data_IF_730079131500
#
_entry.id   IF_730079131500
#
_cell.length_a   1.000
_cell.length_b   1.000
_cell.length_c   1.000
_cell.angle_alpha   90.00
_cell.angle_beta   90.00
_cell.angle_gamma   90.00
#
_symmetry.space_group_name_H-M   'P 1'
#
loop_
_entity.id
_entity.type
_entity.pdbx_description
1 polymer ?
#
# COMPACT_ATOMS: atom_id res chain seq x y z
N UNK A 1 2.96 69.19 48.71
CA UNK A 1 4.17 69.77 49.40
C UNK A 1 3.44 70.35 50.16
N UNK A 2 4.46 70.98 51.40
CA UNK A 2 4.30 71.29 52.55
C UNK A 2 4.15 69.88 53.60
N UNK A 3 5.46 70.16 54.99
CA UNK A 3 5.37 69.31 56.03
C UNK A 3 4.79 69.81 56.84
N UNK A 4 4.43 69.30 58.01
CA UNK A 4 4.57 69.51 59.60
C UNK A 4 5.09 68.51 60.70
N UNK A 5 5.63 68.65 61.57
CA UNK A 5 6.60 67.52 62.24
C UNK A 5 5.77 67.14 63.73
N UNK A 6 6.35 66.68 64.52
CA UNK A 6 6.09 66.14 65.96
C UNK A 6 5.35 64.81 65.80
N UNK A 7 5.63 63.75 66.93
CA UNK A 7 6.44 63.92 67.96
C UNK A 7 6.97 62.52 68.37
N UNK A 8 8.02 62.25 69.21
CA UNK A 8 8.44 61.01 70.19
C UNK A 8 8.66 61.34 71.66
N UNK A 9 8.39 61.25 72.70
CA UNK A 9 8.98 61.35 73.81
C UNK A 9 9.61 60.05 74.42
N UNK A 10 10.55 59.68 74.71
CA UNK A 10 10.55 59.47 76.99
C UNK A 10 9.68 58.06 77.12
N UNK A 11 10.18 56.70 77.31
CA UNK A 11 11.39 56.35 78.24
C UNK A 11 10.87 55.02 78.95
N UNK A 12 11.98 54.18 79.79
CA UNK A 12 13.00 54.32 80.12
C UNK A 12 13.64 52.75 80.21
N UNK A 13 15.02 52.48 80.21
CA UNK A 13 15.72 51.33 81.33
C UNK A 13 15.46 49.83 80.92
N UNK A 14 16.45 48.96 80.99
CA UNK A 14 17.29 48.90 81.80
C UNK A 14 18.53 48.10 81.02
N UNK A 15 20.23 48.03 81.76
CA UNK A 15 20.62 47.14 82.09
C UNK A 15 21.84 46.76 80.77
N UNK A 16 23.10 47.48 81.11
CA UNK A 16 23.99 47.17 80.20
C UNK A 16 24.45 45.25 79.58
N UNK A 17 25.35 45.05 78.63
CA UNK A 17 26.86 44.28 78.66
C UNK A 17 27.69 45.07 78.30
N UNK A 18 29.11 44.43 78.40
CA UNK A 18 29.52 44.34 77.38
C UNK A 18 30.49 43.08 77.15
N UNK A 19 30.98 42.83 75.97
CA UNK A 19 31.82 42.09 76.27
C UNK A 19 31.77 40.88 74.97
N UNK A 20 32.29 41.19 73.50
CA UNK A 20 32.44 40.34 72.74
C UNK A 20 33.64 41.11 71.63
N UNK A 21 34.70 40.63 71.18
CA UNK A 21 34.75 39.91 70.28
C UNK A 21 35.97 38.82 70.41
N UNK A 22 35.21 37.36 69.36
CA UNK A 22 36.48 37.00 68.24
C UNK A 22 35.56 35.58 67.37
N UNK A 23 35.10 35.66 66.51
CA UNK A 23 35.13 34.09 65.67
C UNK A 23 36.88 33.62 65.74
N UNK A 24 37.34 32.41 65.02
CA UNK A 24 36.01 31.08 64.20
C UNK A 24 36.12 30.08 65.36
N UNK A 25 34.99 28.68 65.07
CA UNK A 25 35.58 28.34 63.26
C UNK A 25 34.49 27.16 63.68
N UNK A 26 34.12 26.88 62.80
CA UNK A 26 33.10 25.73 62.63
C UNK A 26 33.90 24.12 61.98
N UNK A 27 34.61 23.69 62.41
CA UNK A 27 35.06 22.60 61.29
C UNK A 27 35.47 21.12 62.84
N UNK A 28 34.25 20.66 63.20
CA UNK A 28 34.17 20.07 63.86
C UNK A 28 32.83 19.23 63.97
N UNK A 29 31.65 19.11 62.78
CA UNK A 29 30.87 18.25 63.14
C UNK A 29 30.79 16.74 61.81
N UNK A 30 31.24 15.76 62.33
CA UNK A 30 30.90 14.74 62.21
C UNK A 30 30.54 14.56 60.47
N UNK A 31 31.75 13.91 59.97
CA UNK A 31 31.00 13.51 58.66
C UNK A 31 30.17 12.00 58.19
N UNK A 32 28.58 12.42 58.38
CA UNK A 32 27.64 11.45 58.04
C UNK A 32 27.27 11.62 56.63
N UNK A 33 27.60 11.56 55.34
CA UNK A 33 27.58 11.96 54.17
C UNK A 33 25.87 11.53 54.41
N UNK A 34 24.69 12.25 53.77
CA UNK A 34 23.60 11.64 53.31
C UNK A 34 24.10 10.30 52.57
N UNK A 35 23.51 9.38 52.56
CA UNK A 35 23.11 7.98 51.86
C UNK A 35 22.15 8.30 51.25
N UNK A 36 21.98 8.83 49.86
CA UNK A 36 20.83 9.16 49.55
C UNK A 36 20.74 7.85 48.31
N UNK A 37 19.82 6.68 49.03
CA UNK A 37 19.49 5.37 48.45
C UNK A 37 18.21 5.52 47.55
N UNK A 38 19.42 5.52 46.79
CA UNK A 38 18.87 5.64 45.31
C UNK A 38 17.53 4.25 45.26
N UNK A 39 16.24 4.97 45.69
CA UNK A 39 15.00 4.24 45.46
C UNK A 39 15.04 3.59 44.04
N UNK A 40 15.23 2.60 43.91
CA UNK A 40 15.49 1.65 42.86
C UNK A 40 14.12 1.88 41.89
N UNK A 41 14.01 2.54 40.62
CA UNK A 41 12.59 2.92 40.08
C UNK A 41 12.45 2.14 39.69
N UNK A 42 10.75 1.88 40.18
CA UNK A 42 9.71 0.48 39.73
C UNK A 42 9.60 0.65 38.83
N UNK A 43 9.89 0.85 37.84
CA UNK A 43 9.30 0.75 36.47
C UNK A 43 10.68 0.51 35.95
N UNK A 44 12.14 0.59 36.95
CA UNK A 44 13.31 -0.44 35.63
C UNK A 44 13.00 -1.70 35.70
N UNK A 45 12.38 -2.63 36.00
CA UNK A 45 12.09 -4.02 35.32
C UNK A 45 11.12 -4.01 34.44
N UNK A 46 10.25 -3.09 34.46
CA UNK A 46 9.04 -2.82 33.66
C UNK A 46 9.50 -2.19 32.25
N UNK A 47 10.45 -1.41 32.17
CA UNK A 47 11.19 -1.23 30.72
C UNK A 47 11.69 -2.07 29.61
N UNK A 48 11.96 -3.25 30.51
CA UNK A 48 12.38 -4.57 29.39
C UNK A 48 11.31 -5.35 28.87
N UNK A 49 9.90 -5.14 29.55
CA UNK A 49 8.95 -6.10 28.89
C UNK A 49 8.98 -5.45 27.20
N UNK A 50 8.84 -6.25 26.30
CA UNK A 50 8.44 -6.28 25.08
C UNK A 50 7.44 -5.47 24.92
N UNK A 51 6.24 -5.50 25.33
CA UNK A 51 5.06 -4.72 25.55
C UNK A 51 4.99 -3.23 25.95
N UNK A 52 5.76 -2.64 26.95
CA UNK A 52 5.77 -1.59 27.03
C UNK A 52 6.92 -1.13 25.92
N UNK A 53 8.31 -1.47 25.57
CA UNK A 53 9.03 -1.18 24.51
C UNK A 53 7.93 -1.12 22.72
N UNK A 54 7.56 -2.05 23.16
CA UNK A 54 6.71 -1.48 21.65
C UNK A 54 5.89 -0.48 21.78
N UNK A 55 5.33 -0.44 22.70
CA UNK A 55 4.38 0.69 22.91
C UNK A 55 4.95 2.18 22.67
N UNK A 56 6.48 2.03 23.46
CA UNK A 56 7.24 3.66 22.99
C UNK A 56 7.52 3.67 21.60
N UNK A 57 7.87 3.10 21.02
CA UNK A 57 8.32 2.73 19.41
C UNK A 57 7.12 3.75 18.93
N UNK A 58 7.91 4.61 18.43
CA UNK A 58 6.89 5.71 16.97
C UNK A 58 6.35 4.53 16.14
N UNK A 59 5.24 5.10 15.71
CA UNK A 59 4.31 4.16 14.98
C UNK A 59 4.92 3.96 13.34
N UNK A 60 5.98 4.73 12.93
CA UNK A 60 6.78 4.06 11.69
C UNK A 60 7.75 2.78 12.38
N UNK A 61 8.24 3.08 13.43
CA UNK A 61 9.46 1.94 13.68
C UNK A 61 8.35 0.79 14.06
N UNK A 62 7.31 1.03 14.15
CA UNK A 62 6.10 -0.31 14.77
C UNK A 62 5.79 -0.77 13.12
N UNK A 63 5.80 -0.07 12.23
CA UNK A 63 5.50 -0.44 10.67
C UNK A 63 6.39 -1.10 10.27
N UNK A 64 7.64 -1.05 10.17
CA UNK A 64 8.75 -1.23 9.43
C UNK A 64 8.80 -2.64 10.28
N UNK A 65 8.46 -2.57 11.47
CA UNK A 65 9.00 -4.24 12.45
C UNK A 65 7.53 -5.13 11.87
N UNK A 66 6.55 -5.01 11.85
CA UNK A 66 5.53 -5.50 11.61
C UNK A 66 5.80 -5.94 10.11
N UNK A 67 6.48 -5.25 8.93
CA UNK A 67 6.57 -4.95 7.44
C UNK A 67 7.64 -6.14 7.68
N UNK A 68 8.62 -6.45 7.97
CA UNK A 68 9.97 -6.75 8.25
C UNK A 68 9.54 -8.52 8.68
N UNK A 69 8.65 -8.35 9.68
CA UNK A 69 8.18 -9.85 10.36
C UNK A 69 7.55 -10.58 9.10
N UNK A 70 6.81 -10.08 8.37
CA UNK A 70 5.75 -10.16 7.49
C UNK A 70 6.49 -11.03 6.36
N UNK A 71 7.29 -10.09 6.00
CA UNK A 71 8.00 -10.25 4.76
C UNK A 71 9.73 -11.80 5.33
N UNK A 72 10.09 -11.76 6.50
CA UNK A 72 10.23 -12.74 6.70
C UNK A 72 9.80 -14.06 6.90
N UNK A 73 8.47 -14.28 7.00
CA UNK A 73 7.64 -15.13 7.12
C UNK A 73 7.07 -15.54 5.28
N UNK A 74 7.09 -14.02 4.75
CA UNK A 74 7.24 -15.18 3.24
C UNK A 74 8.09 -15.68 2.63
N UNK A 75 9.45 -14.96 3.04
CA UNK A 75 10.95 -14.96 2.28
C UNK A 75 10.69 -16.97 2.52
N UNK A 76 10.30 -17.00 4.18
CA UNK A 76 10.26 -19.07 4.10
C UNK A 76 9.44 -19.49 3.08
N UNK A 77 8.63 -18.90 2.89
CA UNK A 77 7.10 -19.56 2.02
C UNK A 77 7.91 -19.45 0.90
N UNK A 78 8.59 -18.44 -0.26
CA UNK A 78 9.59 -18.47 -1.01
C UNK A 78 10.74 -19.55 -1.46
N UNK A 79 11.18 -19.32 -0.41
CA UNK A 79 12.51 -20.33 -0.02
C UNK A 79 12.00 -21.85 -0.06
N UNK A 80 10.91 -21.86 0.32
CA UNK A 80 10.40 -23.45 0.17
C UNK A 80 9.65 -24.04 -0.91
N UNK A 81 9.30 -22.83 -1.96
CA UNK A 81 8.61 -23.35 -3.46
C UNK A 81 9.96 -23.38 -4.41
N UNK A 82 11.13 -22.19 -3.90
CA UNK A 82 12.13 -22.43 -4.89
C UNK A 82 12.84 -23.78 -4.64
N UNK A 83 12.85 -23.98 -3.55
CA UNK A 83 13.51 -25.29 -3.13
C UNK A 83 12.73 -26.75 -3.77
N UNK A 84 11.59 -26.64 -4.04
CA UNK A 84 10.47 -27.49 -4.86
C UNK A 84 9.66 -27.35 -6.08
N UNK A 85 11.36 -26.23 -6.74
CA UNK A 85 10.16 -26.20 -8.04
C UNK A 85 11.57 -26.85 -8.79
N UNK A 86 11.31 -27.78 -9.86
CA UNK A 86 11.39 -28.30 -10.88
C UNK A 86 11.60 -27.36 -12.22
N UNK A 87 12.80 -27.82 -13.06
CA UNK A 87 13.58 -26.93 -14.04
C UNK A 87 12.22 -27.08 -14.74
N UNK A 88 12.08 -25.54 -15.73
CA UNK A 88 10.99 -25.18 -16.22
C UNK A 88 11.42 -23.74 -17.53
N UNK A 89 10.42 -23.30 -18.07
CA UNK A 89 11.25 -22.64 -19.04
C UNK A 89 11.91 -21.32 -18.99
N UNK A 90 11.71 -20.80 -17.63
CA UNK A 90 12.29 -19.89 -16.87
C UNK A 90 13.45 -19.81 -16.02
N UNK A 91 13.88 -20.89 -15.46
CA UNK A 91 14.85 -21.01 -14.40
C UNK A 91 14.79 -23.23 -14.42
N UNK A 92 16.24 -23.18 -13.96
CA UNK A 92 16.64 -24.42 -13.42
C UNK A 92 16.37 -25.29 -12.19
N UNK A 93 16.26 -25.84 -12.38
CA UNK A 93 15.84 -26.56 -10.85
C UNK A 93 16.41 -26.23 -9.35
N UNK A 94 15.45 -26.29 -8.80
CA UNK A 94 16.07 -25.55 -7.26
C UNK A 94 16.58 -24.07 -7.50
N UNK A 95 15.72 -23.05 -8.01
CA UNK A 95 16.66 -21.79 -8.64
C UNK A 95 16.86 -21.17 -6.93
N UNK A 96 17.31 -19.61 -7.36
CA UNK A 96 17.76 -19.10 -5.81
C UNK A 96 16.62 -18.48 -5.82
N UNK A 97 16.41 -17.93 -4.69
CA UNK A 97 15.22 -16.58 -4.41
C UNK A 97 14.85 -15.69 -4.97
N UNK A 98 16.39 -15.18 -5.69
CA UNK A 98 16.07 -13.99 -6.72
C UNK A 98 15.13 -14.56 -7.38
N UNK A 99 16.15 -15.14 -8.29
CA UNK A 99 15.48 -15.83 -9.37
C UNK A 99 14.14 -16.20 -9.95
N UNK A 100 13.78 -17.01 -8.91
CA UNK A 100 12.53 -17.50 -8.76
C UNK A 100 11.29 -16.15 -7.95
N UNK A 101 11.91 -15.20 -7.50
CA UNK A 101 11.51 -13.76 -7.50
C UNK A 101 11.35 -12.91 -8.81
N UNK A 102 11.57 -13.58 -9.40
CA UNK A 102 11.93 -12.73 -11.00
C UNK A 102 11.18 -13.18 -12.04
N UNK A 103 10.46 -14.31 -12.03
CA UNK A 103 9.15 -15.13 -12.61
C UNK A 103 8.04 -14.06 -13.75
N UNK A 104 7.87 -14.41 -14.64
CA UNK A 104 6.94 -13.98 -15.72
C UNK A 104 7.26 -12.00 -15.71
N UNK A 105 5.93 -12.01 -15.02
CA UNK A 105 5.83 -10.43 -15.57
C UNK A 105 7.06 -9.66 -15.25
N UNK A 106 7.67 -9.87 -14.64
CA UNK A 106 9.62 -9.82 -14.38
C UNK A 106 10.54 -9.39 -15.02
N UNK A 107 10.66 -10.55 -16.24
CA UNK A 107 11.12 -10.81 -17.64
C UNK A 107 10.41 -9.31 -18.76
N UNK A 108 9.61 -9.10 -18.51
CA UNK A 108 9.22 -8.25 -19.17
C UNK A 108 9.29 -7.00 -18.83
N UNK A 109 9.77 -6.70 -17.54
CA UNK A 109 10.12 -5.21 -17.38
C UNK A 109 11.18 -5.22 -17.25
N UNK A 110 12.25 -6.37 -16.99
CA UNK A 110 13.92 -6.55 -17.77
C UNK A 110 13.85 -5.99 -19.16
N UNK A 111 12.84 -6.96 -20.13
CA UNK A 111 13.22 -6.53 -21.22
C UNK A 111 12.86 -5.37 -21.65
N UNK A 112 12.12 -4.35 -21.13
CA UNK A 112 11.74 -2.74 -21.13
C UNK A 112 12.48 -2.33 -20.94
N UNK A 113 13.46 -2.67 -19.76
CA UNK A 113 14.57 -1.59 -19.22
C UNK A 113 15.99 -1.88 -20.09
N UNK A 114 16.22 -3.37 -20.64
CA UNK A 114 17.33 -3.87 -21.40
C UNK A 114 17.05 -2.95 -22.99
N UNK A 115 15.86 -2.93 -23.35
CA UNK A 115 15.31 -3.08 -25.48
C UNK A 115 14.72 -1.95 -25.46
N UNK A 116 13.59 -1.78 -24.42
CA UNK A 116 12.56 -0.97 -24.28
C UNK A 116 11.24 -1.38 -24.77
N UNK A 117 10.36 -0.50 -25.60
CA UNK A 117 8.79 -1.32 -26.62
C UNK A 117 9.47 -1.16 -27.80
N UNK A 118 8.78 -2.34 -28.75
CA UNK A 118 8.86 -2.58 -30.37
C UNK A 118 8.01 -1.45 -30.47
N UNK A 119 8.79 -0.96 -32.09
CA UNK A 119 7.82 -0.10 -33.01
C UNK A 119 6.89 -0.76 -33.87
N UNK A 120 7.52 -2.35 -34.19
CA UNK A 120 6.65 -3.13 -34.72
C UNK A 120 5.89 -4.24 -33.92
N UNK A 121 4.54 -4.38 -33.75
CA UNK A 121 4.07 -5.13 -33.14
C UNK A 121 4.19 -6.45 -33.26
N UNK A 122 4.83 -7.66 -32.36
CA UNK A 122 4.96 -8.89 -32.82
C UNK A 122 3.68 -9.92 -33.25
N UNK A 123 4.05 -10.62 -33.66
CA UNK A 123 2.79 -11.34 -34.90
C UNK A 123 2.77 -13.24 -34.48
N UNK A 124 1.62 -13.44 -34.25
CA UNK A 124 2.01 -15.26 -34.50
C UNK A 124 2.11 -15.88 -35.54
N UNK A 125 2.15 -16.70 -35.76
CA UNK A 125 1.84 -17.70 -37.27
C UNK A 125 0.76 -17.43 -38.04
N UNK A 126 -0.36 -16.72 -37.33
CA UNK A 126 -1.92 -16.08 -37.69
C UNK A 126 -2.20 -15.35 -37.84
N UNK A 127 -1.18 -14.60 -37.47
CA UNK A 127 -1.00 -12.99 -38.52
C UNK A 127 -1.94 -12.09 -36.92
N UNK A 128 -1.88 -12.34 -35.47
CA UNK A 128 -2.81 -11.95 -34.82
C UNK A 128 -1.21 -11.09 -33.71
N UNK A 129 -1.81 -9.93 -33.39
CA UNK A 129 -0.79 -9.60 -31.99
C UNK A 129 -0.47 -10.43 -31.07
N UNK A 130 0.54 -10.53 -30.84
CA UNK A 130 0.85 -11.78 -29.82
C UNK A 130 1.39 -11.08 -28.76
N UNK A 131 1.50 -11.65 -27.21
CA UNK A 131 2.02 -11.44 -25.88
C UNK A 131 3.69 -10.35 -26.18
N UNK A 132 3.46 -8.93 -25.67
CA UNK A 132 4.04 -8.10 -26.28
C UNK A 132 4.63 -7.15 -24.96
N UNK A 133 5.88 -5.87 -24.88
CA UNK A 133 6.06 -5.28 -23.87
C UNK A 133 5.18 -4.20 -23.92
N UNK A 134 3.92 -3.86 -24.66
CA UNK A 134 3.07 -2.62 -24.59
C UNK A 134 2.37 -3.06 -23.35
N UNK A 135 1.86 -4.45 -22.99
CA UNK A 135 1.38 -4.60 -21.37
C UNK A 135 1.54 -4.16 -20.45
N UNK A 136 2.93 -3.46 -20.66
CA UNK A 136 3.90 -3.06 -19.16
C UNK A 136 4.16 -1.64 -19.34
N UNK A 137 3.92 -1.12 -18.26
CA UNK A 137 3.80 0.10 -18.05
C UNK A 137 5.67 0.62 -17.75
N UNK A 138 6.00 1.59 -18.44
CA UNK A 138 7.33 2.03 -17.97
C UNK A 138 8.39 2.46 -16.74
N UNK A 139 7.17 3.07 -15.36
CA UNK A 139 8.00 3.79 -14.56
C UNK A 139 8.42 2.60 -13.47
N UNK A 140 8.16 1.80 -13.43
CA UNK A 140 8.71 0.52 -12.77
C UNK A 140 9.99 0.04 -13.20
N UNK A 141 10.12 -0.38 -14.47
CA UNK A 141 11.33 -1.02 -15.18
C UNK A 141 12.19 -0.11 -15.41
N UNK A 142 11.69 1.25 -15.43
CA UNK A 142 12.71 2.82 -15.37
C UNK A 142 13.47 3.11 -14.03
N UNK A 143 12.72 2.84 -12.90
CA UNK A 143 12.83 2.75 -11.55
C UNK A 143 14.13 1.47 -10.87
N UNK A 144 13.94 0.35 -11.83
CA UNK A 144 14.64 -1.37 -11.77
C UNK A 144 16.08 -0.63 -12.10
N UNK A 145 15.67 -0.51 -13.02
CA UNK A 145 17.26 -0.03 -13.91
C UNK A 145 18.15 1.51 -13.45
N UNK A 146 17.55 2.23 -13.05
CA UNK A 146 18.23 3.65 -12.39
C UNK A 146 18.82 3.03 -10.73
N UNK A 147 18.23 1.60 -10.08
CA UNK A 147 18.90 1.07 -8.85
C UNK A 147 19.54 -0.20 -9.38
N UNK A 148 19.53 -0.55 -10.53
CA UNK A 148 20.67 -1.62 -11.19
C UNK A 148 21.62 -1.18 -11.42
N UNK A 149 21.68 0.50 -12.07
CA UNK A 149 23.11 1.09 -11.92
C UNK A 149 23.84 1.29 -10.94
N UNK A 150 23.46 1.19 -9.76
CA UNK A 150 24.68 1.45 -8.78
C UNK A 150 25.22 -0.33 -8.47
N UNK A 151 24.96 -0.89 -9.43
CA UNK A 151 26.34 -2.11 -9.49
C UNK A 151 25.34 -3.50 -9.13
N UNK A 152 24.11 -3.26 -8.95
CA UNK A 152 22.83 -4.67 -8.54
C UNK A 152 23.16 -5.20 -9.67
N UNK A 153 22.53 -6.12 -9.92
CA UNK A 153 21.67 -7.26 -11.11
C UNK A 153 20.60 -6.69 -10.67
N UNK A 154 19.69 -7.14 -12.07
CA UNK A 154 18.71 -6.78 -12.01
C UNK A 154 17.50 -7.06 -11.13
N UNK A 155 17.55 -8.78 -10.89
CA UNK A 155 16.84 -9.38 -10.06
C UNK A 155 17.01 -8.89 -8.66
N UNK A 156 18.33 -8.58 -8.22
CA UNK A 156 18.25 -8.03 -6.84
C UNK A 156 17.71 -6.49 -6.79
N UNK A 157 17.77 -5.60 -7.57
CA UNK A 157 17.49 -4.77 -7.98
C UNK A 157 15.47 -4.50 -7.74
N UNK A 158 14.58 -5.46 -8.83
CA UNK A 158 13.91 -5.81 -9.13
C UNK A 158 13.15 -5.39 -7.62
N UNK A 159 13.49 -6.96 -6.78
CA UNK A 159 13.00 -7.14 -5.34
C UNK A 159 13.36 -5.96 -4.65
N UNK A 160 14.36 -5.05 -4.36
CA UNK A 160 15.03 -4.16 -3.79
C UNK A 160 13.92 -3.15 -3.74
N UNK A 161 13.60 -2.78 -5.10
CA UNK A 161 12.79 -1.46 -5.37
C UNK A 161 11.09 -1.83 -4.90
N UNK A 162 10.53 -3.21 -5.35
CA UNK A 162 9.68 -4.02 -4.77
C UNK A 162 9.37 -4.05 -3.58
N UNK A 163 10.23 -4.31 -2.42
CA UNK A 163 10.82 -4.48 -0.68
C UNK A 163 10.12 -2.83 -0.40
N UNK A 164 11.18 -1.97 -0.85
CA UNK A 164 11.14 -0.50 -0.41
C UNK A 164 9.98 0.53 -0.73
N UNK A 165 9.68 0.01 -2.10
CA UNK A 165 7.88 0.57 -2.47
C UNK A 165 7.03 -0.42 -1.26
N UNK A 166 6.69 -1.48 -1.36
CA UNK A 166 5.69 -2.45 -0.50
C UNK A 166 5.85 -1.44 1.14
N UNK A 167 7.75 -1.36 1.59
CA UNK A 167 7.46 -0.54 3.25
C UNK A 167 6.64 0.89 2.90
N UNK A 168 7.03 1.44 2.18
CA UNK A 168 6.56 2.49 1.39
C UNK A 168 5.16 2.68 1.49
N UNK A 169 4.38 1.98 0.56
CA UNK A 169 3.12 1.77 0.75
C UNK A 169 2.53 1.31 2.26
N UNK A 170 2.79 0.60 3.17
CA UNK A 170 2.46 -0.01 4.44
C UNK A 170 2.49 1.28 5.51
N UNK A 171 3.57 1.87 4.97
CA UNK A 171 3.58 3.58 5.91
C UNK A 171 2.68 4.33 5.21
N UNK A 172 2.57 5.03 3.90
CA UNK A 172 1.38 5.19 4.15
C UNK A 172 0.04 5.36 4.26
N UNK A 173 -0.31 3.74 4.15
CA UNK A 173 -1.60 3.04 4.57
C UNK A 173 -2.10 3.34 5.88
N UNK A 174 -1.33 2.78 7.17
CA UNK A 174 -0.76 3.36 8.15
C UNK A 174 -1.22 5.01 8.68
N UNK A 175 -1.01 6.10 7.51
CA UNK A 175 -1.10 7.22 7.63
C UNK A 175 -2.60 7.73 7.14
N UNK A 176 -3.33 6.76 6.32
CA UNK A 176 -4.20 6.93 5.53
C UNK A 176 -5.66 6.21 6.47
N UNK A 177 -4.76 4.79 7.37
CA UNK A 177 -6.16 4.10 8.28
C UNK A 177 -6.32 4.88 9.43
N UNK A 178 -5.26 5.80 9.87
CA UNK A 178 -5.67 6.95 11.16
C UNK A 178 -6.30 7.97 10.71
N UNK A 179 -6.78 7.84 9.51
CA UNK A 179 -8.04 9.31 9.36
C UNK A 179 -9.29 8.77 10.04
N UNK A 180 -9.46 7.25 9.76
CA UNK A 180 -10.95 6.57 9.84
C UNK A 180 -10.71 5.93 11.45
N UNK A 181 -9.64 5.62 11.58
CA UNK A 181 -9.71 3.84 12.39
C UNK A 181 -8.53 4.46 13.86
N UNK A 182 -9.29 4.02 15.03
CA UNK A 182 -8.45 3.75 15.99
C UNK A 182 -6.79 3.55 15.89
N UNK A 183 -5.87 3.99 16.02
CA UNK A 183 -4.51 4.15 16.07
C UNK A 183 -4.60 2.35 16.46
N UNK A 184 -4.42 1.48 17.36
CA UNK A 184 -4.76 0.11 17.56
C UNK A 184 -5.35 -0.56 16.05
N UNK A 185 -6.29 -0.29 15.50
CA UNK A 185 -7.32 -0.82 14.43
C UNK A 185 -6.40 -0.70 13.43
N UNK A 186 -5.80 0.72 13.03
CA UNK A 186 -4.92 1.21 12.20
C UNK A 186 -3.78 0.21 12.05
N UNK A 187 -2.71 0.03 12.81
CA UNK A 187 -2.03 -0.53 12.56
C UNK A 187 -2.14 -2.31 13.00
N UNK A 188 -3.35 -2.63 13.29
CA UNK A 188 -3.58 -4.32 12.80
C UNK A 188 -4.32 -4.08 11.12
N UNK A 189 -4.70 -3.19 10.51
CA UNK A 189 -4.76 -2.98 9.50
C UNK A 189 -3.58 -3.01 8.73
N UNK A 190 -2.39 -2.76 9.15
CA UNK A 190 -0.77 -2.72 8.38
C UNK A 190 -0.52 -4.16 8.47
N UNK A 191 -0.86 -4.90 9.79
CA UNK A 191 -0.50 -5.99 9.81
C UNK A 191 -1.35 -7.04 8.76
N UNK A 192 -2.93 -7.18 8.59
CA UNK A 192 -3.56 -7.52 7.49
C UNK A 192 -3.24 -7.10 6.00
N UNK A 193 -2.50 -5.53 5.68
CA UNK A 193 -1.99 -5.74 4.33
C UNK A 193 -0.39 -6.55 4.19
N UNK A 194 0.10 -6.59 5.29
CA UNK A 194 1.43 -7.20 5.35
C UNK A 194 1.48 -8.42 5.45
N UNK A 195 0.17 -9.16 5.43
CA UNK A 195 0.17 -10.72 5.58
C UNK A 195 -0.80 -11.16 4.45
N UNK A 196 -1.47 -10.45 3.66
CA UNK A 196 -2.56 -10.55 2.65
C UNK A 196 -2.04 -11.77 1.83
N UNK A 197 -3.38 -12.51 1.32
CA UNK A 197 -2.64 -13.86 0.50
C UNK A 197 -1.57 -13.12 -0.96
N UNK A 198 -2.06 -12.07 -1.43
CA UNK A 198 -1.36 -11.67 -2.61
C UNK A 198 -0.20 -10.80 -2.00
N UNK A 199 0.04 -10.48 -0.61
CA UNK A 199 1.26 -9.80 -0.23
C UNK A 199 2.53 -9.92 -0.63
N UNK A 200 2.80 -11.35 -1.15
CA UNK A 200 4.28 -11.74 -1.55
C UNK A 200 5.18 -10.71 -2.64
N UNK A 201 3.69 -10.25 -3.46
CA UNK A 201 3.97 -8.94 -4.53
C UNK A 201 4.61 -7.94 -3.89
N UNK A 202 4.80 -7.53 -2.98
CA UNK A 202 5.59 -6.23 -1.93
C UNK A 202 7.04 -7.17 -1.75
N UNK A 203 7.73 -8.14 -2.14
CA UNK A 203 8.68 -8.43 -2.96
C UNK A 203 9.80 -9.52 -3.30
N UNK A 204 8.52 -9.62 -4.69
CA UNK A 204 9.05 -10.29 -6.57
C UNK A 204 9.22 -9.20 -7.08
N UNK A 205 9.62 -9.10 -8.20
CA UNK A 205 10.14 -7.96 -9.61
C UNK A 205 8.96 -7.43 -10.01
N UNK A 206 7.94 -6.87 -9.31
CA UNK A 206 6.96 -6.83 -9.82
C UNK A 206 6.17 -5.41 -9.68
N UNK A 207 5.59 -4.67 -10.82
CA UNK A 207 4.85 -3.25 -10.39
C UNK A 207 4.20 -2.86 -8.84
N UNK A 208 3.25 -4.16 -8.89
CA UNK A 208 2.10 -3.83 -7.61
C UNK A 208 2.67 -3.36 -7.16
N UNK A 209 4.10 -3.33 -5.91
CA UNK A 209 4.23 -2.54 -4.95
C UNK A 209 4.83 -1.06 -4.81
N UNK A 210 4.95 -0.89 -6.20
CA UNK A 210 5.16 0.54 -6.31
C UNK A 210 3.64 1.54 -6.83
N UNK A 211 3.07 0.33 -7.32
CA UNK A 211 1.59 1.08 -7.72
C UNK A 211 0.77 0.89 -6.27
N UNK A 212 0.73 0.38 -4.94
CA UNK A 212 0.45 0.27 -3.81
C UNK A 212 0.78 1.62 -3.23
N UNK A 213 2.22 2.23 -3.41
CA UNK A 213 2.61 2.90 -2.66
C UNK A 213 2.37 4.34 -3.11
N UNK A 214 2.19 4.77 -4.63
CA UNK A 214 1.62 5.56 -5.39
C UNK A 214 -0.10 6.24 -5.34
N UNK A 215 -1.16 4.45 -5.00
CA UNK A 215 -2.74 4.17 -4.33
C UNK A 215 -2.72 4.73 -3.24
N UNK A 216 -2.27 4.39 -2.40
CA UNK A 216 -2.25 5.29 -1.00
C UNK A 216 -2.09 6.37 -0.52
N UNK A 217 -1.51 6.65 -1.67
CA UNK A 217 -0.32 8.18 -1.68
C UNK A 217 -1.80 9.06 -2.26
N UNK A 218 -1.84 8.84 -3.69
CA UNK A 218 -3.41 9.84 -3.86
C UNK A 218 -4.76 9.23 -2.83
N UNK A 219 -4.75 8.22 -2.43
CA UNK A 219 -5.87 8.02 -1.70
C UNK A 219 -5.76 9.12 -0.65
N UNK A 220 -4.68 9.35 0.30
CA UNK A 220 -4.31 9.85 1.50
C UNK A 220 -4.51 12.00 0.92
N UNK A 221 -4.06 11.84 -0.31
CA UNK A 221 -3.78 12.81 -0.73
C UNK A 221 -5.54 13.56 -1.11
N UNK A 222 -6.61 12.85 -1.59
CA UNK A 222 -7.39 12.90 -1.89
C UNK A 222 -8.29 13.22 -0.14
N UNK A 223 -8.49 12.38 0.88
CA UNK A 223 -9.25 12.19 2.28
C UNK A 223 -8.30 13.71 2.47
N UNK A 224 -6.89 13.83 1.99
CA UNK A 224 -6.83 15.38 2.82
C UNK A 224 -6.84 16.59 1.90
N UNK A 225 -7.76 16.03 0.86
CA UNK A 225 -8.11 17.45 0.06
C UNK A 225 -7.05 17.95 -0.44
N UNK A 226 -5.76 17.59 -0.71
CA UNK A 226 -4.82 18.12 -1.51
C UNK A 226 -4.54 17.87 -2.19
N UNK A 227 -5.73 18.41 -3.61
CA UNK A 227 -5.55 18.04 -5.02
C UNK A 227 -4.53 18.56 -6.18
N UNK A 228 -3.89 19.41 -5.33
CA UNK A 228 -2.86 20.10 -6.15
C UNK A 228 -1.86 18.74 -6.17
N UNK A 229 -1.35 18.31 -5.18
CA UNK A 229 -0.56 16.87 -5.16
C UNK A 229 -1.13 16.17 -5.64
N UNK A 230 -2.16 15.31 -6.19
CA UNK A 230 -2.81 14.27 -7.15
C UNK A 230 -1.98 14.44 -8.33
N UNK A 231 -1.76 15.90 -9.24
CA UNK A 231 -1.07 15.74 -10.54
C UNK A 231 -0.11 15.02 -10.86
N UNK A 232 1.42 15.34 -9.92
CA UNK A 232 2.68 14.69 -9.98
C UNK A 232 2.33 13.05 -9.74
N UNK A 233 1.87 13.37 -8.65
CA UNK A 233 1.45 11.40 -8.33
C UNK A 233 0.48 10.77 -9.22
N UNK A 234 -0.18 11.09 -9.48
CA UNK A 234 -1.49 10.15 -10.85
C UNK A 234 -0.30 10.26 -12.00
N UNK A 235 0.11 11.11 -12.13
CA UNK A 235 1.00 11.06 -13.41
C UNK A 235 2.01 9.94 -13.41
N UNK A 236 2.68 10.01 -12.67
CA UNK A 236 3.79 9.07 -12.65
C UNK A 236 3.34 7.50 -12.43
N UNK A 237 1.86 7.54 -11.36
CA UNK A 237 1.23 5.98 -11.45
C UNK A 237 0.49 5.90 -12.51
N UNK A 238 0.00 6.39 -13.15
CA UNK A 238 -0.81 6.14 -15.12
C UNK A 238 0.16 5.22 -15.87
N UNK A 239 1.58 5.85 -15.55
CA UNK A 239 2.69 5.34 -16.16
C UNK A 239 3.58 3.99 -15.35
N UNK A 240 2.51 3.23 -14.40
CA UNK A 240 3.66 2.24 -13.16
C UNK A 240 2.62 1.26 -13.76
N UNK A 241 1.38 1.45 -13.44
CA UNK A 241 -0.14 0.22 -13.10
C UNK A 241 -1.14 0.99 -13.73
N UNK A 242 -1.82 -0.12 -14.72
CA UNK A 242 -3.52 0.04 -14.81
C UNK A 242 -4.05 0.82 -13.67
N UNK A 243 -5.22 1.62 -13.53
CA UNK A 243 -6.10 1.70 -12.80
C UNK A 243 -6.31 3.86 -12.71
N UNK A 244 -5.67 4.20 -13.29
CA UNK A 244 -5.95 5.68 -13.16
C UNK A 244 -7.14 5.93 -13.87
N UNK A 245 -7.80 5.51 -14.73
CA UNK A 245 -9.24 5.58 -15.25
C UNK A 245 -10.43 5.22 -13.90
N UNK A 246 -9.79 4.45 -13.25
CA UNK A 246 -10.81 4.17 -11.79
C UNK A 246 -10.64 5.47 -10.78
N UNK A 247 -9.26 5.75 -10.86
CA UNK A 247 -9.33 7.05 -10.17
C UNK A 247 -9.77 8.61 -10.54
N UNK A 248 -9.76 8.58 -11.65
CA UNK A 248 -10.78 9.30 -12.39
C UNK A 248 -12.48 10.06 -12.36
N UNK A 249 -12.94 8.37 -12.41
CA UNK A 249 -14.18 8.50 -11.46
C UNK A 249 -14.13 8.27 -10.67
N UNK A 250 -13.52 7.60 -9.50
CA UNK A 250 -13.43 8.07 -7.81
C UNK A 250 -13.23 9.85 -7.64
N UNK A 251 -12.76 10.95 -8.08
CA UNK A 251 -12.61 11.93 -8.49
C UNK A 251 -13.38 12.60 -9.01
N UNK A 252 -14.13 12.20 -9.54
CA UNK A 252 -16.15 12.52 -10.33
C UNK A 252 -16.69 12.33 -8.88
N UNK A 253 -17.12 10.91 -8.77
CA UNK A 253 -17.84 10.99 -7.94
C UNK A 253 -17.69 11.51 -6.53
N UNK A 254 -16.34 12.06 -5.86
CA UNK A 254 -15.92 12.61 -4.95
C UNK A 254 -16.48 13.96 -5.00
N UNK A 255 -16.49 14.82 -6.33
CA UNK A 255 -16.66 15.95 -6.31
C UNK A 255 -18.08 16.09 -6.82
N UNK A 256 -19.25 15.29 -7.07
CA UNK A 256 -20.48 15.10 -7.01
C UNK A 256 -20.53 15.16 -5.38
N UNK A 257 -19.94 14.41 -4.45
CA UNK A 257 -20.31 13.91 -3.71
C UNK A 257 -20.29 15.48 -2.15
N UNK A 258 -18.59 16.24 -2.76
CA UNK A 258 -18.57 17.47 -2.37
C UNK A 258 -19.70 18.31 -2.74
N UNK A 259 -19.91 18.66 -3.94
CA UNK A 259 -21.02 19.67 -4.62
C UNK A 259 -22.56 19.37 -3.96
N UNK A 260 -23.02 17.89 -4.07
CA UNK A 260 -24.60 17.87 -3.10
C UNK A 260 -24.00 18.46 -1.65
N UNK A 261 -23.44 17.97 -1.26
CA UNK A 261 -22.90 18.53 0.29
C UNK A 261 -22.47 19.52 0.67
N UNK A 262 -22.25 20.33 -0.43
CA UNK A 262 -21.67 22.12 0.19
C UNK A 262 -22.60 23.19 0.91
N UNK A 263 -23.69 22.54 1.01
CA UNK A 263 -24.58 23.29 2.58
C UNK A 263 -23.75 22.34 3.70
N UNK A 264 -23.43 21.16 4.45
CA UNK A 264 -23.08 20.39 5.10
C UNK A 264 -21.13 20.68 5.39
N UNK A 265 -20.46 20.42 4.36
CA UNK A 265 -19.06 20.33 3.91
C UNK A 265 -18.75 21.33 2.78
N UNK A 266 -18.24 22.85 3.29
CA UNK A 266 -17.75 23.76 2.77
C UNK A 266 -17.13 22.98 1.63
N UNK A 267 -17.43 23.71 0.09
CA UNK A 267 -16.69 23.12 -1.14
C UNK A 267 -15.94 24.48 -1.23
N UNK A 268 -14.69 25.13 -1.53
CA UNK A 268 -14.47 26.44 -2.04
C UNK A 268 -14.59 26.44 -3.36
N UNK A 269 -14.62 27.08 -4.04
CA UNK A 269 -14.26 27.75 -5.51
C UNK A 269 -12.65 27.42 -5.84
N UNK A 270 -12.30 27.35 -5.51
CA UNK A 270 -10.31 26.70 -5.72
C UNK A 270 -10.23 25.59 -5.44
N UNK A 271 -10.88 24.95 -4.07
CA UNK A 271 -10.95 22.90 -4.41
C UNK A 271 -11.75 22.73 -5.70
N UNK A 272 -12.93 23.23 -5.85
CA UNK A 272 -13.74 22.69 -7.06
C UNK A 272 -13.01 22.41 -8.24
N UNK A 273 -12.01 23.51 -8.13
CA UNK A 273 -11.77 23.68 -10.10
C UNK A 273 -10.22 22.58 -9.84
N UNK A 274 -9.90 22.86 -8.99
CA UNK A 274 -8.67 21.74 -8.79
C UNK A 274 -8.88 20.46 -8.45
N UNK A 275 -10.18 20.18 -7.94
CA UNK A 275 -10.77 18.61 -7.78
C UNK A 275 -11.21 18.20 -9.41
N UNK A 276 -12.11 19.24 -9.84
CA UNK A 276 -12.69 18.66 -11.43
C UNK A 276 -11.28 18.63 -12.09
N UNK A 277 -10.13 19.73 -12.40
CA UNK A 277 -9.09 19.54 -13.07
C UNK A 277 -8.54 18.36 -13.22
N UNK A 278 -8.05 17.94 -11.44
CA UNK A 278 -7.42 16.51 -11.30
C UNK A 278 -8.27 15.08 -11.61
N UNK A 279 -9.64 15.20 -12.01
CA UNK A 279 -10.27 14.53 -12.41
C UNK A 279 -10.22 14.21 -14.08
N UNK A 280 -10.24 15.11 -14.59
CA UNK A 280 -9.87 15.25 -16.09
C UNK A 280 -8.27 15.19 -16.53
N UNK A 281 -7.88 15.61 -15.59
CA UNK A 281 -5.75 15.17 -15.98
C UNK A 281 -5.66 14.04 -15.25
N UNK A 282 -6.31 12.81 -14.17
CA UNK A 282 -6.48 11.68 -14.14
C UNK A 282 -6.91 11.13 -15.48
N UNK A 283 -8.15 10.94 -16.00
CA UNK A 283 -8.67 10.35 -16.94
C UNK A 283 -7.52 10.42 -18.37
N UNK A 284 -7.19 12.09 -18.75
CA UNK A 284 -6.40 12.19 -19.67
C UNK A 284 -4.46 11.16 -19.50
N UNK A 285 -4.45 11.37 -17.98
CA UNK A 285 -3.24 10.59 -17.97
C UNK A 285 -3.06 9.08 -17.70
N UNK A 286 -4.35 8.30 -17.80
CA UNK A 286 -5.01 6.76 -17.33
C UNK A 286 -5.14 6.46 -19.19
N UNK A 287 -5.39 6.93 -20.56
CA UNK A 287 -5.38 7.25 -21.93
C UNK A 287 -4.39 7.57 -22.05
N UNK A 288 -3.06 7.98 -21.39
CA UNK A 288 -1.96 8.52 -21.85
C UNK A 288 -1.23 7.33 -22.55
N UNK A 289 -1.36 6.08 -21.84
CA UNK A 289 -0.50 4.51 -22.16
C UNK A 289 -1.07 4.44 -23.98
N UNK A 290 -1.64 4.37 -23.74
CA UNK A 290 -2.52 3.66 -25.03
C UNK A 290 -2.32 5.12 -26.27
N UNK A 291 -2.51 6.11 -26.05
CA UNK A 291 -1.99 7.06 -26.95
C UNK A 291 -0.47 7.14 -27.58
N UNK A 292 0.56 6.55 -26.16
CA UNK A 292 1.75 6.06 -26.29
C UNK A 292 2.66 5.08 -27.45
N UNK A 293 1.39 3.88 -27.16
CA UNK A 293 1.68 3.13 -28.25
C UNK A 293 1.15 3.23 -29.35
N UNK A 294 -0.05 3.76 -29.55
CA UNK A 294 -0.66 4.00 -31.19
C UNK A 294 0.27 5.20 -31.83
N UNK A 295 1.05 5.90 -30.94
CA UNK A 295 1.95 7.21 -31.47
C UNK A 295 3.16 6.36 -32.17
N UNK A 296 3.54 5.44 -31.41
CA UNK A 296 5.01 4.36 -31.60
C UNK A 296 4.81 3.58 -32.85
N UNK A 297 3.74 3.03 -32.57
CA UNK A 297 3.71 1.88 -33.48
C UNK A 297 2.81 1.99 -34.78
N UNK A 298 2.02 3.31 -35.03
CA UNK A 298 1.29 3.63 -35.59
C UNK A 298 -0.19 2.90 -35.65
N UNK A 299 -0.77 2.06 -35.24
CA UNK A 299 -1.78 1.26 -34.99
C UNK A 299 -2.73 1.87 -33.67
N UNK A 300 -4.05 2.51 -33.86
CA UNK A 300 -4.85 2.88 -33.16
C UNK A 300 -5.17 1.53 -31.56
N UNK A 301 -4.93 0.28 -32.63
CA UNK A 301 -5.74 -0.98 -31.35
C UNK A 301 -4.57 -1.59 -30.95
N UNK A 302 -2.91 -1.37 -30.82
CA UNK A 302 -1.64 -1.28 -30.51
C UNK A 302 -1.64 -2.08 -29.38
N UNK A 303 -2.74 -1.38 -27.81
CA UNK A 303 -2.58 -1.72 -26.81
C UNK A 303 -4.03 -2.92 -26.30
N UNK A 304 -4.85 -2.23 -27.24
CA UNK A 304 -6.10 -3.10 -27.03
C UNK A 304 -5.72 -4.58 -26.95
N UNK A 305 -4.61 -4.57 -28.26
CA UNK A 305 -4.87 -6.28 -29.00
C UNK A 305 -3.63 -6.66 -28.35
N UNK A 306 -2.52 -6.13 -27.69
CA UNK A 306 -1.96 -6.45 -27.16
C UNK A 306 -2.24 -7.21 -25.42
N UNK A 307 -3.54 -6.42 -24.94
CA UNK A 307 -3.79 -6.53 -23.88
C UNK A 307 -5.14 -8.13 -24.02
N UNK A 308 -5.76 -7.95 -25.42
CA UNK A 308 -6.07 -9.03 -26.00
C UNK A 308 -5.14 -10.48 -26.23
N UNK A 309 -4.17 -10.56 -26.46
CA UNK A 309 -3.28 -11.53 -26.73
C UNK A 309 -3.26 -12.35 -25.31
N UNK A 310 -3.10 -11.95 -24.22
CA UNK A 310 -2.74 -12.91 -23.11
C UNK A 310 -4.67 -13.08 -23.18
N UNK A 311 -5.55 -13.21 -23.34
CA UNK A 311 -6.58 -13.72 -23.29
C UNK A 311 -6.98 -14.76 -24.27
N UNK A 312 -6.32 -15.11 -25.41
CA UNK A 312 -6.21 -15.79 -26.83
C UNK A 312 -6.26 -17.12 -26.36
N UNK A 313 -5.29 -17.29 -25.39
CA UNK A 313 -5.15 -18.92 -24.95
C UNK A 313 -6.18 -19.41 -24.22
N UNK A 314 -7.20 -18.76 -23.61
CA UNK A 314 -8.70 -19.10 -23.03
C UNK A 314 -9.70 -19.07 -24.13
N UNK A 315 -9.77 -17.25 -25.26
CA UNK A 315 -11.29 -17.33 -25.56
C UNK A 315 -10.65 -17.75 -27.24
N UNK A 316 -9.07 -18.02 -27.85
CA UNK A 316 -8.80 -17.41 -29.32
C UNK A 316 -9.64 -16.11 -29.17
N UNK A 317 -9.33 -15.69 -30.41
CA UNK A 317 -9.14 -14.39 -31.23
C UNK A 317 -10.86 -13.61 -30.80
N UNK A 318 -10.33 -12.67 -29.58
CA UNK A 318 -11.93 -11.76 -29.39
C UNK A 318 -11.48 -10.41 -29.31
N UNK A 319 -12.79 -9.40 -29.75
CA UNK A 319 -12.55 -7.97 -29.35
C UNK A 319 -13.02 -7.70 -28.10
N UNK A 320 -12.29 -6.38 -27.44
CA UNK A 320 -12.73 -6.00 -26.29
C UNK A 320 -14.31 -5.45 -25.77
N UNK A 321 -15.10 -6.43 -25.85
CA UNK A 321 -16.78 -6.12 -25.30
C UNK A 321 -16.47 -5.61 -23.67
N UNK A 322 -16.83 -4.50 -23.36
CA UNK A 322 -16.64 -3.95 -22.11
C UNK A 322 -18.20 -4.55 -21.19
N UNK A 323 -17.65 -5.14 -19.85
CA UNK A 323 -18.38 -5.62 -19.14
C UNK A 323 -18.00 -7.50 -19.31
N UNK A 324 -18.06 -7.76 -20.56
CA UNK A 324 -18.23 -8.92 -21.12
C UNK A 324 -17.22 -10.13 -20.65
N UNK A 325 -15.96 -9.62 -20.54
CA UNK A 325 -14.81 -10.40 -20.00
C UNK A 325 -14.96 -11.19 -18.73
N UNK A 326 -15.98 -10.88 -17.82
CA UNK A 326 -16.17 -11.80 -16.40
C UNK A 326 -17.10 -12.84 -16.64
N UNK A 327 -18.51 -12.41 -17.39
CA UNK A 327 -19.01 -13.70 -18.10
C UNK A 327 -18.47 -14.71 -19.17
N UNK A 328 -17.14 -14.13 -19.96
CA UNK A 328 -16.48 -15.17 -20.39
C UNK A 328 -15.79 -15.96 -19.85
N UNK A 329 -15.19 -15.37 -18.76
CA UNK A 329 -13.84 -15.94 -17.79
C UNK A 329 -15.52 -17.54 -17.33
N UNK A 330 -16.20 -16.13 -16.33
CA UNK A 330 -17.05 -17.37 -15.60
C UNK A 330 -17.87 -18.70 -16.59
N UNK A 331 -17.85 -18.97 -17.89
CA UNK A 331 -18.69 -19.68 -18.78
C UNK A 331 -17.26 -20.74 -18.81
N UNK A 332 -15.60 -19.83 -19.27
CA UNK A 332 -14.55 -20.92 -19.12
C UNK A 332 -14.58 -21.50 -17.92
N UNK A 333 -14.48 -21.08 -17.01
CA UNK A 333 -14.65 -21.58 -15.86
C UNK A 333 -15.54 -22.76 -15.05
N UNK A 334 -16.61 -22.43 -15.42
CA UNK A 334 -17.61 -23.18 -14.53
C UNK A 334 -19.13 -23.78 -15.57
N UNK A 335 -18.95 -22.92 -16.84
CA UNK A 335 -20.36 -23.25 -17.88
C UNK A 335 -21.33 -22.60 -17.65
N UNK A 336 -22.31 -22.71 -18.40
CA UNK A 336 -23.21 -21.92 -18.49
C UNK A 336 -24.07 -22.86 -17.80
N UNK A 337 -25.21 -22.44 -17.21
CA UNK A 337 -25.49 -21.01 -16.49
C UNK A 337 -24.59 -20.73 -15.51
N UNK A 338 -23.92 -21.29 -14.67
CA UNK A 338 -23.03 -21.42 -13.56
C UNK A 338 -22.13 -20.23 -13.66
N UNK A 339 -21.68 -19.96 -14.28
CA UNK A 339 -20.49 -19.19 -14.89
C UNK A 339 -21.65 -17.45 -14.41
N UNK A 340 -22.61 -17.87 -15.28
CA UNK A 340 -23.10 -16.48 -15.30
C UNK A 340 -23.84 -15.72 -13.53
N UNK A 341 -24.21 -16.73 -12.94
CA UNK A 341 -24.96 -17.16 -11.60
C UNK A 341 -23.10 -16.46 -10.77
N UNK A 342 -22.21 -16.90 -11.00
CA UNK A 342 -21.21 -16.54 -10.19
C UNK A 342 -20.21 -15.22 -9.89
N UNK A 343 -20.21 -14.82 -11.34
CA UNK A 343 -20.37 -13.14 -11.74
C UNK A 343 -21.70 -12.78 -10.98
N UNK A 344 -22.92 -12.51 -11.05
CA UNK A 344 -23.82 -12.07 -10.60
C UNK A 344 -23.61 -12.07 -9.03
N UNK A 345 -23.49 -12.77 -8.82
CA UNK A 345 -23.66 -13.48 -6.89
C UNK A 345 -22.26 -12.42 -6.95
N UNK A 346 -20.99 -12.42 -6.99
CA UNK A 346 -19.82 -11.87 -6.61
C UNK A 346 -20.29 -10.39 -6.76
N UNK A 347 -21.12 -9.64 -8.03
CA UNK A 347 -21.54 -8.68 -7.68
C UNK A 347 -22.34 -8.02 -6.76
N UNK A 348 -23.62 -9.05 -6.30
CA UNK A 348 -24.35 -8.82 -5.13
C UNK A 348 -23.51 -9.00 -3.81
N UNK A 349 -22.51 -9.58 -3.84
CA UNK A 349 -21.87 -9.62 -2.49
C UNK A 349 -20.85 -8.81 -2.37
N UNK A 350 -20.29 -7.99 -3.36
CA UNK A 350 -19.33 -7.08 -3.28
C UNK A 350 -20.63 -5.99 -3.14
N UNK A 351 -21.14 -5.88 -3.14
CA UNK A 351 -22.20 -4.72 -3.29
C UNK A 351 -23.00 -4.60 -1.74
N UNK A 352 -23.59 -5.53 -1.33
CA UNK A 352 -23.39 -6.13 0.39
C UNK A 352 -22.50 -5.90 1.14
N UNK A 353 -20.87 -6.46 0.91
CA UNK A 353 -20.13 -5.61 1.47
C UNK A 353 -19.77 -4.48 1.56
N UNK A 354 -19.97 -3.69 0.82
CA UNK A 354 -19.80 -1.99 0.85
C UNK A 354 -20.97 -1.32 1.72
N UNK A 355 -22.21 -2.29 2.05
CA UNK A 355 -23.25 -1.79 3.23
C UNK A 355 -22.57 -2.41 4.47
N UNK A 356 -21.80 -3.30 4.73
CA UNK A 356 -21.62 -3.05 5.90
C UNK A 356 -20.72 -1.88 7.17
N UNK A 357 -21.46 -1.99 8.09
CA UNK A 357 -20.94 -1.11 9.19
C UNK A 357 -19.43 -0.56 9.09
N UNK A 358 -18.69 -1.73 8.89
CA UNK A 358 -17.13 -1.92 9.14
C UNK A 358 -16.77 -1.47 7.97
N UNK A 359 -17.15 -1.05 6.56
CA UNK A 359 -16.57 -0.67 5.41
C UNK A 359 -17.31 0.99 5.36
N UNK A 360 -18.48 0.98 6.05
CA UNK A 360 -18.64 2.27 6.16
C UNK A 360 -18.17 3.41 6.71
N UNK A 361 -17.50 2.75 8.03
CA UNK A 361 -16.46 3.23 8.62
C UNK A 361 -14.82 4.04 7.98
N UNK A 362 -14.86 3.25 6.47
CA UNK A 362 -13.80 4.01 5.69
C UNK A 362 -13.78 5.29 5.29
N UNK A 363 -15.00 6.31 5.23
CA UNK A 363 -15.24 6.84 4.92
C UNK A 363 -16.04 7.07 3.40
N UNK A 364 -16.73 7.98 2.67
CA UNK A 364 -17.08 8.12 1.56
C UNK A 364 -15.79 8.13 0.33
N UNK A 365 -14.85 8.84 0.49
CA UNK A 365 -13.11 8.60 -0.58
C UNK A 365 -12.96 7.52 -0.86
N UNK A 366 -13.39 6.24 0.34
CA UNK A 366 -12.39 5.33 0.12
C UNK A 366 -13.51 4.21 -0.50
N UNK A 367 -14.78 4.30 -0.08
CA UNK A 367 -15.77 3.54 -0.76
C UNK A 367 -16.03 3.97 -2.24
N UNK A 368 -15.86 5.42 -2.32
CA UNK A 368 -15.99 5.46 -4.07
C UNK A 368 -14.88 4.95 -4.63
N UNK A 369 -13.73 4.95 -4.38
CA UNK A 369 -12.46 4.19 -4.56
C UNK A 369 -13.07 2.55 -4.86
N UNK A 370 -13.23 2.12 -4.04
CA UNK A 370 -13.46 0.08 -4.00
C UNK A 370 -14.56 0.26 -5.35
N UNK A 371 -16.07 1.19 -5.13
CA UNK A 371 -16.70 0.95 -6.40
C UNK A 371 -16.09 1.00 -7.87
N UNK A 372 -15.53 2.21 -7.76
CA UNK A 372 -14.96 2.69 -9.18
C UNK A 372 -13.90 1.48 -9.41
N UNK A 373 -13.04 1.08 -8.55
CA UNK A 373 -11.99 0.49 -8.87
C UNK A 373 -12.77 -1.27 -9.36
N UNK A 374 -13.86 -1.44 -8.56
CA UNK A 374 -14.39 -2.54 -9.26
C UNK A 374 -15.45 -2.80 -10.32
N UNK A 375 -16.19 -1.21 -10.64
CA UNK A 375 -16.65 -1.06 -12.13
C UNK A 375 -15.73 -1.29 -12.99
N UNK A 376 -14.16 -0.35 -12.92
CA UNK A 376 -13.12 -0.65 -14.27
C UNK A 376 -12.64 -1.77 -14.08
N UNK A 377 -12.94 -2.95 -13.46
CA UNK A 377 -12.16 -4.60 -13.17
C UNK A 377 -13.57 -5.14 -14.08
N UNK A 378 -14.75 -4.88 -13.74
CA UNK A 378 -16.02 -5.62 -14.62
C UNK A 378 -15.79 -4.71 -15.81
N UNK A 379 -15.96 -3.95 -16.02
CA UNK A 379 -15.35 -3.43 -17.36
C UNK A 379 -14.48 -3.89 -18.60
N UNK A 380 -13.33 -3.50 -18.08
CA UNK A 380 -11.59 -4.35 -19.09
C UNK A 380 -11.40 -5.43 -18.47
N UNK A 381 -11.71 -6.30 -17.39
CA UNK A 381 -10.38 -6.89 -16.98
C UNK A 381 -11.31 -8.15 -16.96
N UNK A 382 -10.44 -9.43 -17.67
CA UNK A 382 -10.81 -11.15 -17.70
C UNK A 382 -10.30 -11.63 -16.66
N UNK A 383 -10.79 -12.21 -15.96
CA UNK A 383 -10.36 -12.97 -14.71
C UNK A 383 -9.57 -14.20 -15.33
N UNK A 384 -8.52 -14.42 -14.67
CA UNK A 384 -7.43 -15.49 -14.83
C UNK A 384 -6.50 -15.10 -13.45
N UNK A 385 -5.51 -16.51 -13.82
CA UNK A 385 -4.24 -16.61 -12.68
C UNK A 385 -3.90 -15.62 -12.07
N UNK A 386 -3.60 -14.35 -12.54
CA UNK A 386 -3.42 -12.95 -12.15
C UNK A 386 -4.35 -11.96 -11.72
N UNK A 387 -5.81 -12.52 -11.20
CA UNK A 387 -6.82 -12.00 -10.60
C UNK A 387 -6.84 -11.70 -9.07
N UNK A 388 -6.19 -12.20 -8.21
CA UNK A 388 -5.51 -11.79 -7.03
C UNK A 388 -4.99 -11.12 -6.72
N UNK A 389 -4.04 -10.86 -8.20
CA UNK A 389 -3.15 -9.23 -8.02
C UNK A 389 -3.94 -8.15 -8.14
N UNK A 390 -4.63 -8.82 -9.01
CA UNK A 390 -5.50 -7.64 -9.85
C UNK A 390 -6.56 -7.01 -8.76
N UNK A 391 -7.04 -7.68 -8.04
CA UNK A 391 -7.72 -7.47 -6.70
C UNK A 391 -7.14 -6.49 -5.60
N UNK A 392 -5.99 -6.56 -5.31
CA UNK A 392 -4.89 -6.01 -4.87
C UNK A 392 -5.08 -4.87 -4.09
N UNK A 393 -5.18 -3.68 -5.21
CA UNK A 393 -5.53 -2.21 -5.39
C UNK A 393 -7.09 -2.15 -4.40
N UNK A 394 -8.02 -3.14 -3.98
CA UNK A 394 -8.83 -2.95 -2.86
C UNK A 394 -8.64 -3.03 -1.50
N UNK A 395 -6.85 -2.92 -1.29
CA UNK A 395 -6.72 -2.99 0.10
C UNK A 395 -6.95 -2.44 1.09
N UNK A 396 -7.71 -1.19 0.79
CA UNK A 396 -8.48 0.01 1.87
C UNK A 396 -9.34 -1.19 2.69
N UNK A 397 -10.18 -2.15 2.38
CA UNK A 397 -10.60 -3.23 3.17
C UNK A 397 -9.86 -3.74 3.59
N UNK A 398 -8.76 -3.84 4.36
CA UNK A 398 -7.89 -4.30 5.19
C UNK A 398 -8.26 -3.24 6.34
N UNK A 399 -8.65 -2.18 6.37
CA UNK A 399 -9.32 -1.49 7.45
C UNK A 399 -10.15 -1.59 7.87
N UNK A 400 -11.56 -2.10 7.12
CA UNK A 400 -12.90 -2.83 7.76
C UNK A 400 -12.71 -4.28 8.30
N UNK A 401 -11.97 -4.96 7.98
CA UNK A 401 -11.71 -6.13 8.72
C UNK A 401 -10.60 -6.11 9.73
N UNK A 402 -9.95 -5.02 10.26
CA UNK A 402 -8.81 -4.10 11.36
C UNK A 402 -10.28 -3.92 12.48
N UNK A 403 -11.58 -3.93 12.30
CA UNK A 403 -12.56 -2.85 13.39
C UNK A 403 -12.42 -3.98 14.44
N UNK A 404 -12.79 -5.51 14.02
CA UNK A 404 -13.35 -6.18 15.67
C UNK A 404 -11.73 -6.39 16.46
N UNK A 405 -11.89 -5.86 17.92
CA UNK A 405 -10.62 -6.41 18.77
C UNK A 405 -10.71 -7.45 19.57
N UNK A 406 -11.09 -8.38 19.33
CA UNK A 406 -10.77 -9.87 19.79
C UNK A 406 -9.70 -10.72 19.36
N UNK A 407 -8.88 -11.01 20.38
CA UNK A 407 -7.56 -11.55 19.86
C UNK A 407 -8.13 -12.63 19.15
N UNK A 408 -9.10 -13.88 19.80
CA UNK A 408 -9.07 -14.69 18.95
C UNK A 408 -9.39 -14.46 17.32
N UNK A 409 -10.10 -13.66 16.83
CA UNK A 409 -10.66 -13.47 16.00
C UNK A 409 -9.34 -12.56 14.73
N UNK A 410 -8.78 -12.02 15.44
CA UNK A 410 -7.30 -11.07 14.96
C UNK A 410 -6.35 -11.98 14.82
N UNK A 411 -6.04 -13.25 15.20
CA UNK A 411 -4.99 -14.39 15.45
C UNK A 411 -5.63 -15.14 14.26
N UNK A 412 -6.83 -15.43 14.51
CA UNK A 412 -7.54 -16.29 13.17
C UNK A 412 -7.53 -15.80 11.98
N UNK A 413 -7.71 -14.18 11.71
CA UNK A 413 -7.80 -13.60 10.91
C UNK A 413 -6.08 -14.02 9.89
N UNK A 414 -4.81 -13.70 10.91
CA UNK A 414 -3.85 -13.48 10.62
C UNK A 414 -3.03 -15.25 10.23
N UNK A 415 -4.08 -15.82 11.01
CA UNK A 415 -3.43 -17.51 10.56
C UNK A 415 -4.23 -17.73 9.36
N UNK A 416 -5.08 -17.39 8.96
CA UNK A 416 -6.16 -17.55 7.80
C UNK A 416 -5.55 -16.95 6.86
N UNK A 417 -5.00 -15.69 7.00
CA UNK A 417 -4.52 -14.81 5.59
C UNK A 417 -3.27 -15.39 4.97
N UNK A 418 -2.22 -15.98 6.06
CA UNK A 418 -0.87 -16.27 6.20
C UNK A 418 -1.40 -17.90 5.12
N UNK A 419 -1.93 -18.69 5.86
CA UNK A 419 -2.38 -19.86 5.28
C UNK A 419 -2.87 -20.05 3.85
N UNK A 420 -4.17 -18.83 3.38
CA UNK A 420 -4.24 -18.11 1.47
C UNK A 420 -2.72 -17.84 1.11
N UNK A 421 -2.05 -17.34 1.54
CA UNK A 421 -0.88 -16.79 1.39
C UNK A 421 -0.34 -17.94 0.63
N UNK A 422 0.28 -18.65 1.36
CA UNK A 422 1.10 -19.92 0.96
C UNK A 422 0.16 -20.74 0.11
N UNK A 423 -1.22 -20.80 -0.15
CA UNK A 423 -1.58 -21.88 -0.90
C UNK A 423 -2.34 -21.07 -2.45
N UNK A 424 -2.12 -19.62 -2.28
CA UNK A 424 -2.27 -18.84 -3.67
C UNK A 424 -0.33 -18.80 -4.16
N UNK A 425 0.70 -18.77 -3.80
CA UNK A 425 1.73 -19.33 -3.77
C UNK A 425 2.18 -20.69 -4.46
N UNK A 426 1.52 -21.06 -3.93
CA UNK A 426 1.36 -23.29 -4.53
C UNK A 426 0.07 -23.23 -5.73
N UNK A 427 -0.78 -22.59 -5.69
CA UNK A 427 -1.02 -22.82 -6.92
C UNK A 427 -1.05 -21.67 -8.42
N UNK A 428 -0.39 -20.50 -8.03
CA UNK A 428 -0.02 -19.51 -8.78
C UNK A 428 1.25 -18.83 -8.84
N UNK A 429 2.13 -19.78 -8.14
CA UNK A 429 3.77 -19.12 -8.47
C UNK A 429 4.72 -20.44 -8.40
N UNK A 430 4.34 -21.51 -8.39
CA UNK A 430 4.58 -22.89 -8.66
C UNK A 430 4.65 -23.30 -9.66
N UNK A 431 5.53 -24.05 -10.59
CA UNK A 431 5.21 -24.44 -11.87
C UNK A 431 5.14 -26.15 -12.53
N UNK A 432 4.01 -27.02 -12.49
CA UNK A 432 4.09 -28.01 -12.73
C UNK A 432 2.85 -28.56 -13.90
N UNK A 433 3.63 -27.92 -15.14
CA UNK A 433 3.28 -28.06 -16.54
C UNK A 433 1.87 -27.36 -16.88
N UNK A 434 0.93 -28.04 -17.29
CA UNK A 434 0.02 -27.36 -17.48
C UNK A 434 -0.91 -26.94 -16.48
N UNK A 435 -0.70 -25.50 -16.09
CA UNK A 435 -1.37 -25.44 -14.35
C UNK A 435 -2.01 -23.75 -14.41
N UNK A 436 -2.11 -23.23 -13.23
CA UNK A 436 -2.80 -21.92 -12.83
C UNK A 436 -1.76 -21.07 -12.67
N UNK A 437 -0.53 -21.29 -13.19
CA UNK A 437 0.10 -20.21 -13.47
C UNK A 437 -0.29 -19.15 -13.92
N UNK A 438 0.55 -17.41 -13.63
CA UNK A 438 0.63 -16.88 -15.08
C UNK A 438 1.33 -17.26 -16.37
N UNK A 439 0.55 -17.10 -17.85
CA UNK A 439 1.29 -17.75 -18.49
C UNK A 439 2.75 -17.18 -19.42
#
# INVERSE_FOLDING_TARGET
MSASPCTRSSTASERCAPGSPARPDPTAMSDAAPTTVHEPDPLRVTRWSPRVRWRLLPWWARVILVYLAARAVTTVFLLILADLQGPNAWTGAHPGLLEYSNLWDSRWYELIAGWGYPSELPRTDTGQVAENAWAFMPVYPLVVRAVASLGLGWDAAAVLVSFAAGLGAALVFHRLMIRFLEPDRAMFAVVIFCVAPVAPIMQLGYAEALGFLLLATVLLLLVKRQYAWLFPIVLVWSFTRPGALAFALTLGLHWIVRWVRRADDPFPVGERWLAAAAAVFTAAAGVGWLVAAWVVTGDLHAYTDTELAWRSAYLGPVELVPFAGWFASGDWWLGQPWGTIAVVGLIVAFAMVLLLPAVRRLGVDLRLWLVSYALYLLAVFFPQSSTFRILAPMFPLAGALAVPRARWYRWSLVVVLLALQYGWLVIAWSIQGRDWTPP
#
